data_IF_319545270960
#
_entry.id   IF_319545270960
#
_cell.length_a   1.000
_cell.length_b   1.000
_cell.length_c   1.000
_cell.angle_alpha   90.00
_cell.angle_beta   90.00
_cell.angle_gamma   90.00
#
_symmetry.space_group_name_H-M   'P 1'
#
loop_
_entity.id
_entity.type
_entity.pdbx_description
1 polymer ?
#
# COMPACT_ATOMS: atom_id res chain seq x y z
N UNK A 1 -30.31 2.43 -8.80
CA UNK A 1 -29.19 2.99 -8.49
C UNK A 1 -28.74 4.02 -9.60
N UNK A 2 -28.39 5.54 -8.98
CA UNK A 2 -27.85 6.61 -10.23
C UNK A 2 -26.77 6.05 -10.67
N UNK A 3 -25.92 5.76 -11.70
CA UNK A 3 -24.78 5.91 -12.44
C UNK A 3 -24.23 7.04 -11.88
N UNK A 4 -22.87 7.07 -10.85
CA UNK A 4 -22.01 7.80 -10.68
C UNK A 4 -21.23 8.94 -11.51
N UNK A 5 -21.68 9.96 -12.15
CA UNK A 5 -21.20 10.59 -13.46
C UNK A 5 -19.89 11.07 -12.72
N UNK A 6 -18.97 10.26 -13.86
CA UNK A 6 -16.92 10.10 -13.44
C UNK A 6 -16.50 11.09 -13.95
N UNK A 7 -15.63 11.93 -13.83
CA UNK A 7 -14.79 12.97 -14.36
C UNK A 7 -14.29 12.14 -15.26
N UNK A 8 -13.89 13.02 -16.02
CA UNK A 8 -12.95 12.57 -17.99
C UNK A 8 -12.13 11.78 -17.24
N UNK A 9 -10.78 12.47 -16.58
CA UNK A 9 -9.96 12.00 -15.40
C UNK A 9 -9.80 10.56 -14.77
N UNK A 10 -10.98 10.64 -14.10
CA UNK A 10 -11.07 9.72 -13.58
C UNK A 10 -11.59 8.06 -13.91
N UNK A 11 -12.18 8.47 -15.26
CA UNK A 11 -12.50 7.60 -16.81
C UNK A 11 -11.38 7.05 -16.81
N UNK A 12 -10.48 7.64 -17.35
CA UNK A 12 -8.57 7.33 -17.92
C UNK A 12 -8.46 6.38 -16.61
N UNK A 13 -8.14 6.66 -15.61
CA UNK A 13 -7.53 6.03 -14.49
C UNK A 13 -8.29 4.61 -14.33
N UNK A 14 -9.42 4.50 -14.25
CA UNK A 14 -10.62 3.45 -14.18
C UNK A 14 -10.33 2.15 -15.13
N UNK A 15 -10.11 3.24 -16.07
CA UNK A 15 -9.73 2.25 -17.56
C UNK A 15 -7.82 1.44 -17.31
N UNK A 16 -7.55 2.23 -16.75
CA UNK A 16 -5.94 1.94 -16.85
C UNK A 16 -6.02 0.61 -15.66
N UNK A 17 -6.59 0.61 -14.76
CA UNK A 17 -7.11 -0.70 -13.80
C UNK A 17 -7.57 -1.32 -14.28
N UNK A 18 -8.56 -1.49 -15.06
CA UNK A 18 -8.98 -2.61 -15.93
C UNK A 18 -8.36 -3.29 -16.95
N UNK A 19 -7.56 -2.54 -17.43
CA UNK A 19 -6.84 -3.35 -18.48
C UNK A 19 -5.33 -3.70 -17.57
N UNK A 20 -4.91 -3.39 -16.28
CA UNK A 20 -4.00 -4.06 -15.53
C UNK A 20 -4.58 -4.92 -15.15
N UNK A 21 -5.37 -5.16 -14.07
CA UNK A 21 -6.40 -6.15 -13.89
C UNK A 21 -6.56 -7.59 -14.75
N UNK A 22 -7.33 -6.78 -16.61
CA UNK A 22 -7.36 -7.51 -16.99
C UNK A 22 -5.90 -8.65 -17.41
N UNK A 23 -5.23 -7.79 -17.42
CA UNK A 23 -3.88 -8.41 -18.05
C UNK A 23 -2.90 -9.24 -17.29
N UNK A 24 -2.95 -9.09 -16.04
CA UNK A 24 -1.97 -9.24 -14.95
C UNK A 24 -2.69 -10.39 -14.08
N UNK A 25 -4.31 -10.20 -13.86
CA UNK A 25 -5.10 -10.85 -13.14
C UNK A 25 -6.12 -11.58 -13.46
N UNK A 26 -5.88 -11.67 -14.63
CA UNK A 26 -7.02 -12.23 -15.36
C UNK A 26 -8.63 -11.97 -15.06
N UNK A 27 -9.00 -10.82 -14.13
CA UNK A 27 -9.97 -10.35 -13.71
C UNK A 27 -10.78 -10.15 -14.89
N UNK A 28 -11.60 -10.49 -15.45
CA UNK A 28 -13.01 -9.72 -16.73
C UNK A 28 -14.42 -9.11 -16.10
N UNK A 29 -14.56 -8.75 -15.04
CA UNK A 29 -15.69 -8.18 -14.54
C UNK A 29 -15.43 -6.83 -14.27
N UNK A 30 -16.92 -5.87 -14.57
CA UNK A 30 -17.37 -4.98 -13.90
C UNK A 30 -16.99 -4.36 -12.87
N UNK A 31 -16.60 -2.76 -12.83
CA UNK A 31 -16.47 -2.56 -11.25
C UNK A 31 -17.66 -1.68 -10.98
N UNK A 32 -18.71 -1.47 -11.51
CA UNK A 32 -19.89 -0.38 -12.07
C UNK A 32 -20.07 -0.04 -10.56
N UNK A 33 -20.73 -1.35 -9.75
CA UNK A 33 -20.91 -1.21 -8.02
C UNK A 33 -19.72 -0.49 -7.23
N UNK A 34 -18.88 0.15 -7.45
CA UNK A 34 -17.91 0.07 -6.90
C UNK A 34 -17.85 2.14 -6.80
N UNK A 35 -18.19 3.03 -5.63
CA UNK A 35 -18.35 3.85 -5.22
C UNK A 35 -16.60 4.17 -5.27
N UNK A 36 -16.53 5.36 -6.27
CA UNK A 36 -14.76 6.20 -5.99
C UNK A 36 -15.65 7.52 -5.62
N UNK A 37 -14.80 7.53 -4.42
CA UNK A 37 -14.96 9.06 -3.63
C UNK A 37 -14.92 10.31 -4.50
N UNK A 38 -15.42 11.25 -4.21
CA UNK A 38 -15.29 12.70 -4.95
C UNK A 38 -13.30 12.96 -4.32
N UNK A 39 -12.71 13.74 -5.61
CA UNK A 39 -11.34 13.46 -5.21
C UNK A 39 -11.25 15.11 -4.67
N UNK A 40 -10.69 14.94 -3.66
CA UNK A 40 -10.03 16.31 -3.17
C UNK A 40 -9.01 16.93 -3.41
N UNK A 41 -8.78 18.53 -3.47
CA UNK A 41 -7.95 18.73 -3.99
C UNK A 41 -6.34 18.30 -3.64
N UNK A 42 -5.25 18.01 -4.13
CA UNK A 42 -3.77 17.58 -3.35
C UNK A 42 -3.91 16.30 -3.29
N UNK A 43 -5.16 15.10 -3.67
CA UNK A 43 -4.96 13.93 -4.41
C UNK A 43 -4.86 13.66 -5.68
N UNK A 44 -4.37 12.75 -6.42
CA UNK A 44 -4.36 12.63 -7.92
C UNK A 44 -4.31 11.34 -8.24
N UNK A 45 -4.19 10.22 -7.60
CA UNK A 45 -4.06 9.05 -7.96
C UNK A 45 -4.81 8.11 -7.36
N UNK A 46 -6.30 7.16 -8.78
CA UNK A 46 -7.06 6.47 -8.05
C UNK A 46 -6.38 5.22 -7.34
N UNK A 47 -6.75 4.70 -6.66
CA UNK A 47 -6.28 3.12 -5.56
C UNK A 47 -7.54 2.37 -6.61
N UNK A 48 -7.56 0.78 -6.97
CA UNK A 48 -8.46 0.34 -6.77
C UNK A 48 -8.23 -1.17 -6.10
N UNK A 49 -9.01 -1.42 -5.58
CA UNK A 49 -8.54 -2.98 -4.50
C UNK A 49 -9.38 -3.67 -4.62
N UNK A 50 -9.74 -4.62 -5.67
CA UNK A 50 -10.41 -5.96 -6.13
C UNK A 50 -10.25 -7.07 -4.54
N UNK A 51 -11.20 -7.02 -3.87
CA UNK A 51 -11.23 -7.91 -2.60
C UNK A 51 -11.13 -9.40 -3.06
N UNK A 52 -11.31 -9.74 -4.07
CA UNK A 52 -10.61 -11.38 -4.62
C UNK A 52 -9.28 -11.03 -4.71
N UNK A 53 -8.44 -10.27 -5.10
CA UNK A 53 -6.94 -10.15 -4.92
C UNK A 53 -6.11 -10.05 -3.27
N UNK A 54 -5.39 -11.34 -3.13
CA UNK A 54 -4.82 -11.57 -1.21
C UNK A 54 -3.78 -10.65 -1.94
N UNK A 55 -3.21 -10.35 -0.63
CA UNK A 55 -1.75 -9.32 -0.57
C UNK A 55 -0.79 -10.48 -1.55
N UNK A 56 -0.12 -11.70 -1.13
CA UNK A 56 0.19 -12.82 -1.85
C UNK A 56 -0.01 -12.89 -3.57
N UNK A 57 -0.90 -12.48 -4.33
CA UNK A 57 -1.42 -12.38 -5.55
C UNK A 57 -0.82 -11.15 -6.27
N UNK A 58 -0.66 -10.24 -5.72
CA UNK A 58 -0.17 -8.81 -5.78
C UNK A 58 1.07 -8.57 -5.31
N UNK A 59 1.64 -9.08 -4.93
CA UNK A 59 3.16 -9.82 -5.08
C UNK A 59 3.34 -10.36 -5.84
N UNK A 60 2.93 -11.30 -5.83
CA UNK A 60 3.53 -12.42 -7.45
C UNK A 60 3.09 -11.58 -8.19
N UNK A 61 2.38 -10.89 -8.36
CA UNK A 61 2.56 -10.17 -9.53
C UNK A 61 3.53 -9.10 -9.94
N UNK A 62 4.08 -8.37 -9.01
CA UNK A 62 5.16 -7.35 -8.86
C UNK A 62 6.71 -7.97 -8.78
N UNK A 63 6.86 -9.34 -8.50
CA UNK A 63 7.88 -10.06 -8.50
C UNK A 63 8.24 -10.34 -9.86
N UNK A 64 7.43 -10.42 -11.03
CA UNK A 64 7.39 -10.84 -12.55
C UNK A 64 7.82 -9.77 -12.97
N UNK A 65 8.30 -8.11 -12.82
CA UNK A 65 9.09 -6.95 -13.62
C UNK A 65 10.01 -7.42 -13.05
N UNK A 66 10.87 -7.53 -14.20
CA UNK A 66 12.63 -7.76 -14.15
C UNK A 66 13.30 -6.67 -13.00
N UNK A 67 12.85 -5.48 -12.93
CA UNK A 67 13.18 -4.01 -12.29
C UNK A 67 12.96 -4.11 -10.62
N UNK A 68 11.39 -5.15 -10.53
CA UNK A 68 11.62 -5.23 -8.91
C UNK A 68 12.11 -6.50 -8.01
N UNK A 69 12.53 -6.15 -7.27
CA UNK A 69 13.34 -6.37 -6.23
C UNK A 69 12.55 -6.56 -5.17
N UNK A 70 11.22 -6.50 -5.36
CA UNK A 70 10.00 -6.73 -3.97
C UNK A 70 10.34 -8.29 -3.02
N UNK A 71 10.95 -7.86 -2.15
CA UNK A 71 11.43 -8.60 -0.93
C UNK A 71 10.47 -8.79 0.41
N UNK A 72 9.98 -9.84 0.64
CA UNK A 72 9.54 -10.01 1.93
C UNK A 72 10.27 -10.32 2.93
N UNK A 73 10.89 -9.00 3.99
CA UNK A 73 11.98 -9.33 4.70
C UNK A 73 11.16 -9.64 6.14
N UNK A 74 11.28 -10.75 6.82
CA UNK A 74 10.80 -10.95 8.47
C UNK A 74 11.99 -10.94 8.71
N UNK A 75 13.18 -10.64 8.19
CA UNK A 75 14.48 -9.85 9.48
C UNK A 75 14.44 -8.37 10.04
N UNK A 76 13.98 -7.50 9.86
CA UNK A 76 13.36 -6.50 9.87
C UNK A 76 12.04 -6.27 10.44
N UNK A 77 11.46 -7.67 11.18
CA UNK A 77 10.60 -7.50 12.20
C UNK A 77 11.54 -7.04 13.27
N UNK A 78 10.88 -5.96 14.19
CA UNK A 78 10.88 -5.97 15.00
C UNK A 78 10.43 -6.48 16.36
N UNK A 79 9.92 -7.67 15.96
CA UNK A 79 9.09 -8.88 16.45
C UNK A 79 9.93 -9.78 17.48
N UNK A 80 9.88 -10.35 18.25
CA UNK A 80 10.76 -11.56 19.61
C UNK A 80 10.66 -12.35 18.48
N UNK A 81 11.78 -13.33 18.14
CA UNK A 81 11.51 -14.44 16.98
C UNK A 81 10.23 -15.48 17.72
N UNK A 82 9.61 -15.50 18.51
CA UNK A 82 8.47 -16.15 18.95
C UNK A 82 7.18 -16.13 18.26
N UNK A 83 7.38 -14.89 17.19
CA UNK A 83 5.51 -14.31 16.55
C UNK A 83 6.07 -14.75 15.04
N UNK A 84 6.90 -15.06 14.67
CA UNK A 84 6.96 -15.61 13.21
C UNK A 84 6.03 -16.44 12.09
N UNK A 85 4.60 -16.41 12.92
CA UNK A 85 3.41 -16.83 12.01
C UNK A 85 3.16 -15.73 10.95
N UNK A 86 3.97 -14.42 10.74
CA UNK A 86 3.46 -13.59 9.71
C UNK A 86 3.85 -14.36 8.20
N UNK A 87 2.37 -14.19 7.58
CA UNK A 87 2.82 -14.13 5.97
C UNK A 87 1.80 -13.48 5.59
N UNK A 88 2.08 -13.08 3.57
CA UNK A 88 1.23 -12.06 3.59
C UNK A 88 0.15 -11.51 3.56
N UNK A 89 -0.62 -13.08 3.66
CA UNK A 89 -1.74 -13.84 3.73
C UNK A 89 -2.72 -13.32 5.59
N UNK A 90 -1.51 -13.42 6.42
CA UNK A 90 -2.71 -12.84 7.54
C UNK A 90 -2.33 -11.43 7.84
N UNK A 91 -2.03 -10.67 7.02
CA UNK A 91 -2.03 -9.52 6.68
C UNK A 91 -3.38 -9.11 6.31
N UNK A 92 -3.98 -8.56 7.22
CA UNK A 92 -5.37 -7.83 7.42
C UNK A 92 -5.72 -6.74 6.72
N UNK A 93 -6.35 -5.77 6.24
CA UNK A 93 -7.25 -4.56 6.34
C UNK A 93 -7.60 -4.36 7.51
N UNK A 94 -7.60 -2.70 8.31
CA UNK A 94 -7.85 -2.69 9.50
C UNK A 94 -9.58 -2.37 9.11
N UNK A 95 -10.26 -2.57 10.58
CA UNK A 95 -11.80 -2.99 10.36
C UNK A 95 -12.40 -1.53 10.08
N UNK A 96 -11.70 -1.09 10.36
CA UNK A 96 -12.04 0.70 9.77
C UNK A 96 -12.58 0.48 7.81
N UNK A 97 -11.73 -0.28 6.98
CA UNK A 97 -12.39 -0.64 6.00
C UNK A 97 -13.37 -1.33 5.57
N UNK A 98 -14.37 -1.65 4.77
CA UNK A 98 -15.49 -2.18 4.75
C UNK A 98 -15.16 -3.75 3.92
N UNK A 99 -16.15 -4.70 3.74
CA UNK A 99 -16.43 -6.09 2.87
C UNK A 99 -15.96 -5.78 1.86
N UNK A 100 -15.48 -6.05 0.10
CA UNK A 100 -15.73 -5.28 -0.70
C UNK A 100 -14.85 -4.76 -1.59
N UNK A 101 -14.98 -4.84 -2.77
CA UNK A 101 -14.22 -4.21 -3.50
C UNK A 101 -13.78 -2.63 -3.31
N UNK A 102 -12.44 -1.77 -3.10
CA UNK A 102 -12.35 -0.90 -2.87
C UNK A 102 -11.86 0.37 -4.25
N UNK A 103 -12.60 1.65 -3.81
CA UNK A 103 -11.91 2.91 -4.46
C UNK A 103 -11.24 4.02 -3.77
N UNK A 104 -10.05 4.77 -3.74
CA UNK A 104 -9.87 5.89 -2.80
C UNK A 104 -8.81 6.12 -3.91
N UNK A 105 -8.56 7.56 -3.43
CA UNK A 105 -7.97 8.44 -4.02
C UNK A 105 -6.23 8.37 -2.69
N UNK A 106 -5.16 8.62 -3.42
CA UNK A 106 -4.08 9.16 -3.03
C UNK A 106 -3.51 10.20 -3.79
N UNK A 107 -2.36 10.72 -2.54
CA UNK A 107 -1.49 11.59 -3.43
C UNK A 107 -0.92 11.14 -4.72
N UNK A 108 -0.48 11.88 -5.62
CA UNK A 108 0.25 11.64 -6.91
C UNK A 108 1.53 11.89 -6.61
N UNK A 109 2.53 11.37 -5.50
CA UNK A 109 4.16 11.41 -4.89
C UNK A 109 4.52 10.13 -4.74
N UNK A 110 5.80 10.24 -4.93
CA UNK A 110 6.38 9.10 -4.68
C UNK A 110 6.62 9.04 -3.08
N UNK A 111 7.12 10.24 -2.39
CA UNK A 111 7.20 10.53 -0.90
C UNK A 111 5.89 10.43 -0.11
N UNK A 112 6.26 9.57 0.91
CA UNK A 112 4.53 10.06 2.03
C UNK A 112 4.64 11.66 2.61
N UNK A 113 3.45 12.00 2.89
CA UNK A 113 2.84 12.92 3.30
C UNK A 113 3.67 13.39 4.17
N UNK A 114 4.88 14.83 4.67
CA UNK A 114 5.79 15.05 5.18
C UNK A 114 4.55 15.47 6.76
N UNK A 115 3.23 15.78 6.57
CA UNK A 115 2.47 16.49 7.71
C UNK A 115 2.61 15.09 8.69
N UNK A 116 2.01 14.06 8.01
CA UNK A 116 1.88 12.95 8.65
C UNK A 116 3.05 11.79 9.52
N UNK A 117 3.96 12.72 9.44
CA UNK A 117 5.57 11.82 9.64
C UNK A 117 5.54 11.39 11.22
N UNK A 118 5.13 12.62 11.90
CA UNK A 118 5.08 12.28 13.69
C UNK A 118 3.95 11.14 14.20
N UNK A 119 2.83 11.27 13.27
CA UNK A 119 2.01 10.38 13.82
C UNK A 119 2.05 8.87 13.83
N UNK A 120 1.70 8.48 15.42
CA UNK A 120 1.63 6.83 15.30
C UNK A 120 0.28 6.54 14.87
N UNK A 121 0.21 5.26 14.92
CA UNK A 121 -0.96 4.71 13.70
C UNK A 121 -2.03 4.76 14.63
N UNK A 122 -2.20 4.78 15.87
CA UNK A 122 -2.94 5.45 16.95
C UNK A 122 -3.54 6.60 17.04
N UNK A 123 -2.91 7.31 16.52
CA UNK A 123 -3.40 9.03 16.38
C UNK A 123 -3.98 8.98 14.73
N UNK A 124 -3.43 8.19 13.65
CA UNK A 124 -3.91 8.31 12.54
C UNK A 124 -5.45 7.80 12.66
N UNK A 125 -5.93 7.06 13.56
CA UNK A 125 -6.76 6.26 13.69
C UNK A 125 -7.54 6.76 14.14
N UNK A 126 -7.22 7.71 15.56
CA UNK A 126 -8.21 8.80 16.34
C UNK A 126 -8.76 10.02 15.38
N UNK A 127 -7.64 10.30 14.76
CA UNK A 127 -7.98 11.34 13.46
C UNK A 127 -8.93 11.17 12.47
N UNK A 128 -9.46 9.59 12.56
CA UNK A 128 -10.07 8.80 11.28
C UNK A 128 -9.14 9.17 9.68
N UNK A 129 -8.10 9.57 9.84
CA UNK A 129 -7.27 9.48 9.05
C UNK A 129 -7.17 7.98 8.11
N UNK A 130 -7.58 7.95 6.95
CA UNK A 130 -7.62 6.59 6.43
C UNK A 130 -6.06 6.72 5.41
N UNK A 131 -5.48 5.83 5.85
CA UNK A 131 -4.53 5.72 5.26
C UNK A 131 -3.90 4.38 4.11
N UNK A 132 -2.99 4.46 3.40
CA UNK A 132 -2.63 3.15 2.33
C UNK A 132 -3.25 2.16 3.10
N UNK A 133 -3.54 1.01 2.60
CA UNK A 133 -2.80 -0.81 2.88
C UNK A 133 -1.99 -1.11 2.40
N UNK A 134 -1.58 -2.13 2.94
CA UNK A 134 -0.48 -2.96 1.84
C UNK A 134 -0.72 -3.37 0.61
N UNK A 135 -1.90 -3.86 0.16
CA UNK A 135 -2.35 -3.90 -0.98
C UNK A 135 -2.59 -2.87 -1.91
N UNK A 136 -3.06 -2.02 -1.37
CA UNK A 136 -3.07 -0.60 -1.94
C UNK A 136 -2.07 0.12 -2.20
N UNK A 137 -0.73 -0.13 -1.98
CA UNK A 137 0.45 -0.09 -1.71
C UNK A 137 1.15 -0.76 -3.02
N UNK A 138 0.68 -1.64 -3.17
CA UNK A 138 1.88 -3.25 -3.87
C UNK A 138 0.62 -2.86 -5.21
N UNK A 139 -0.35 -2.43 -4.97
CA UNK A 139 -1.12 -2.37 -6.33
C UNK A 139 -0.78 -0.79 -6.92
N UNK A 140 -0.33 0.16 -6.25
CA UNK A 140 0.39 1.22 -6.66
C UNK A 140 1.78 1.25 -7.56
N UNK A 141 2.11 0.29 -6.68
CA UNK A 141 4.12 0.19 -7.05
C UNK A 141 3.53 -0.52 -8.80
N UNK A 142 2.79 -1.64 -8.92
CA UNK A 142 2.38 -2.51 -10.15
C UNK A 142 2.02 -1.13 -11.30
N UNK A 143 0.80 -0.45 -10.64
CA UNK A 143 0.43 0.29 -11.92
C UNK A 143 1.47 1.40 -11.89
N UNK A 144 2.24 2.01 -11.08
CA UNK A 144 3.29 2.90 -11.80
C UNK A 144 4.33 2.67 -12.24
N UNK A 145 4.81 1.34 -12.22
CA UNK A 145 5.36 0.44 -13.26
C UNK A 145 5.22 0.26 -14.57
N UNK A 146 3.90 -0.13 -14.69
CA UNK A 146 3.30 -0.59 -16.01
C UNK A 146 3.03 1.06 -16.92
N UNK A 147 3.47 2.36 -16.22
CA UNK A 147 3.06 3.54 -16.46
C UNK A 147 4.77 4.10 -17.18
N UNK A 148 5.43 3.84 -16.28
CA UNK A 148 6.37 4.64 -16.45
C UNK A 148 7.80 3.53 -16.77
N UNK A 149 7.64 2.25 -16.77
CA UNK A 149 8.79 0.99 -16.61
C UNK A 149 9.38 1.00 -15.20
N UNK A 150 9.23 2.09 -14.26
CA UNK A 150 10.27 2.33 -13.28
C UNK A 150 9.81 1.84 -12.16
N UNK A 151 9.90 1.14 -10.53
CA UNK A 151 9.73 1.16 -9.67
C UNK A 151 9.37 2.81 -8.90
N UNK A 152 8.43 2.11 -8.16
CA UNK A 152 8.28 3.61 -7.09
C UNK A 152 9.41 3.31 -5.93
N UNK A 153 10.16 4.26 -6.36
CA UNK A 153 11.52 4.87 -5.50
C UNK A 153 11.44 5.34 -4.79
N UNK A 154 11.34 5.79 -3.62
CA UNK A 154 10.70 6.29 -2.37
C UNK A 154 11.77 6.43 -1.27
N UNK A 155 12.24 7.96 -0.85
CA UNK A 155 13.83 7.65 0.13
C UNK A 155 13.23 7.33 1.25
N UNK A 156 12.10 7.18 1.55
CA UNK A 156 11.68 7.07 2.86
C UNK A 156 10.62 5.60 2.88
N UNK A 157 10.66 4.94 3.91
CA UNK A 157 9.29 3.69 4.14
C UNK A 157 8.29 4.44 4.58
N UNK A 158 7.22 3.73 3.38
CA UNK A 158 5.81 4.07 3.62
C UNK A 158 5.08 3.07 4.86
N UNK A 159 4.50 3.31 5.88
CA UNK A 159 3.75 2.82 6.73
C UNK A 159 2.45 2.69 6.38
N UNK A 160 2.36 1.36 5.84
CA UNK A 160 0.52 1.20 5.57
C UNK A 160 -0.67 1.14 6.31
N UNK A 161 -0.48 2.12 6.84
CA UNK A 161 -1.60 2.05 8.42
C UNK A 161 -2.73 1.65 7.90
N UNK A 162 -2.89 1.62 6.98
CA UNK A 162 -4.54 0.64 6.27
C UNK A 162 -4.30 -0.71 6.79
N UNK A 163 -3.58 -1.86 7.24
CA UNK A 163 -3.26 -2.86 7.00
C UNK A 163 -2.45 -2.98 8.86
N UNK A 164 -3.08 -4.30 9.08
CA UNK A 164 -2.29 -4.85 10.32
C UNK A 164 -2.10 -6.60 10.51
N UNK A 165 -0.71 -6.87 10.63
CA UNK A 165 -0.88 -8.39 11.42
C UNK A 165 -1.40 -8.69 12.22
N UNK A 166 -1.57 -10.07 12.77
CA UNK A 166 -2.29 -10.76 13.65
C UNK A 166 -1.88 -9.79 15.69
N UNK A 167 -0.84 -9.38 15.01
CA UNK A 167 0.01 -9.14 16.12
C UNK A 167 -0.41 -7.38 16.53
N UNK A 168 -0.91 -6.86 15.85
CA UNK A 168 -0.97 -5.61 15.96
C UNK A 168 0.32 -4.68 14.88
N UNK A 169 1.06 -5.47 14.37
CA UNK A 169 2.14 -4.74 13.98
C UNK A 169 1.76 -4.83 12.43
N UNK A 170 1.92 -2.96 12.00
CA UNK A 170 2.05 -2.26 10.95
C UNK A 170 3.11 -2.30 9.95
N UNK A 171 2.64 -2.92 8.29
CA UNK A 171 3.27 -3.27 7.33
C UNK A 171 3.51 -2.02 7.05
N UNK A 172 5.33 -1.92 6.39
CA UNK A 172 6.02 -0.74 5.81
C UNK A 172 6.95 -1.84 4.57
N UNK A 173 6.43 -0.65 3.21
CA UNK A 173 7.24 -1.05 2.25
C UNK A 173 8.05 0.61 1.93
N UNK A 174 9.23 0.14 1.69
CA UNK A 174 10.81 0.68 2.04
C UNK A 174 11.54 0.64 0.72
N UNK A 175 12.93 1.08 0.83
CA UNK A 175 13.90 0.83 -0.43
C UNK A 175 15.05 0.77 0.75
N UNK A 176 15.47 -0.46 0.85
CA UNK A 176 16.92 -1.12 1.76
C UNK A 176 18.06 -0.54 0.57
N UNK A 177 18.70 -0.06 0.97
CA UNK A 177 20.25 0.02 0.98
C UNK A 177 21.70 -1.61 1.50
N UNK A 178 20.47 -1.98 2.40
CA UNK A 178 21.29 -2.95 3.48
C UNK A 178 21.83 -4.13 2.76
N UNK A 179 21.44 -4.57 1.66
CA UNK A 179 22.27 -5.45 0.98
C UNK A 179 23.21 -4.62 -0.39
N UNK A 180 24.58 -4.88 0.42
CA UNK A 180 25.48 -3.62 -0.32
C UNK A 180 25.78 -4.37 -2.24
N UNK A 181 24.67 -5.23 -2.58
CA UNK A 181 24.67 -5.19 -4.44
C UNK A 181 23.81 -4.63 -5.02
N UNK A 182 22.80 -4.35 -5.01
CA UNK A 182 21.24 -3.75 -5.78
C UNK A 182 20.17 -2.97 -4.59
N UNK A 183 19.22 -1.85 -5.26
CA UNK A 183 18.68 -1.43 -4.49
C UNK A 183 17.18 -2.83 -4.41
N UNK A 184 16.61 -2.93 -3.28
CA UNK A 184 15.28 -3.75 -3.40
C UNK A 184 14.53 -2.83 -2.37
N UNK A 185 12.99 -3.53 -3.32
CA UNK A 185 11.86 -2.87 -2.42
C UNK A 185 12.12 -3.59 -0.92
N UNK A 186 11.78 -3.63 -0.42
CA UNK A 186 11.47 -4.14 0.94
C UNK A 186 10.36 -4.26 1.82
N UNK A 187 9.44 -5.17 1.88
CA UNK A 187 8.12 -5.40 2.43
C UNK A 187 8.27 -6.04 4.14
N UNK A 188 8.32 -5.29 4.99
CA UNK A 188 9.13 -5.69 6.42
C UNK A 188 7.56 -5.21 7.38
N UNK A 189 7.41 -5.38 8.87
CA UNK A 189 6.95 -4.97 9.87
C UNK A 189 7.65 -4.39 10.69
N UNK A 190 6.56 -3.18 11.05
CA UNK A 190 7.40 -2.18 11.50
C UNK A 190 5.79 -2.36 13.26
N UNK A 191 6.93 -2.37 14.29
CA UNK A 191 5.84 -2.57 15.48
C UNK A 191 5.41 -0.67 15.97
N UNK A 192 4.34 -0.34 16.39
CA UNK A 192 3.90 1.20 16.90
C UNK A 192 4.15 0.88 18.92
N UNK A 193 4.79 -0.52 19.39
CA UNK A 193 4.86 -0.37 20.60
C UNK A 193 5.82 -0.17 21.66
N UNK A 194 7.36 -0.40 20.53
CA UNK A 194 8.42 0.25 20.91
C UNK A 194 8.73 1.66 20.85
N UNK A 195 8.63 2.01 22.26
CA UNK A 195 9.06 3.08 23.13
C UNK A 195 10.25 2.60 22.88
N UNK A 196 11.39 2.27 22.55
CA UNK A 196 12.67 1.91 22.28
C UNK A 196 13.37 3.68 23.08
N UNK A 197 13.81 3.84 23.97
CA UNK A 197 14.63 5.05 23.98
C UNK A 197 15.74 5.60 23.21
N UNK A 198 15.82 6.84 22.87
CA UNK A 198 16.62 7.54 22.65
C UNK A 198 16.94 7.44 20.51
N UNK A 199 16.15 6.69 20.31
CA UNK A 199 16.51 6.50 18.92
C UNK A 199 15.46 6.04 17.90
N UNK A 200 15.02 7.44 17.50
CA UNK A 200 13.37 8.20 16.51
C UNK A 200 13.35 6.94 15.41
N UNK A 201 11.69 6.52 15.46
CA UNK A 201 10.77 6.25 14.13
C UNK A 201 11.35 7.44 13.26
N UNK A 202 12.48 8.01 12.34
CA UNK A 202 12.27 8.97 12.32
C UNK A 202 12.53 9.21 10.53
N UNK A 203 12.18 7.59 10.46
CA UNK A 203 12.24 7.70 8.83
C UNK A 203 10.84 7.00 7.88
N UNK A 204 9.98 6.67 8.92
CA UNK A 204 8.88 5.90 8.53
C UNK A 204 7.85 7.37 8.61
N UNK A 205 6.87 7.39 7.66
CA UNK A 205 5.94 8.34 7.26
C UNK A 205 4.66 7.67 6.38
N UNK A 206 4.10 8.09 6.49
CA UNK A 206 2.34 7.75 5.78
C UNK A 206 1.92 8.36 4.77
N UNK A 207 1.61 7.25 3.24
CA UNK A 207 1.09 8.03 2.37
C UNK A 207 -0.53 8.53 2.61
N UNK A 208 -0.92 9.25 2.08
CA UNK A 208 -2.68 9.34 1.97
C UNK A 208 -3.13 9.09 0.73
#
# INVERSE_FOLDING_TARGET
>A
MKKQKLSPDTTKQLEKWLKLFRKRFKINRSFSHLVIPEREPGVGRLIIEPHELSNMEVFKAIRRFPASYMVFDRRRSFLPNKLLNITLDTITDSSLFTKGDRAYWIRDQVEPDNDLINYSTNQLVKKHITCITLRGMMLYELIYHEETGHPLKAEIDTLCAGSRTIHDGVPCVGWGTIYRDKPKCELFISHSKLKTHGTELSSRRVIM
#
